data_IF_392102837597
#
_entry.id   IF_392102837597
#
_cell.length_a   1.000
_cell.length_b   1.000
_cell.length_c   1.000
_cell.angle_alpha   90.00
_cell.angle_beta   90.00
_cell.angle_gamma   90.00
#
_symmetry.space_group_name_H-M   'P 1'
#
loop_
_entity.id
_entity.type
_entity.pdbx_description
1 polymer ?
#
# COMPACT_ATOMS: atom_id res chain seq x y z
N UNK A 1 20.75 -12.24 21.64
CA UNK A 1 19.86 -12.38 20.14
C UNK A 1 19.61 -10.59 20.22
N UNK A 2 20.37 -10.56 18.42
CA UNK A 2 20.26 -9.28 18.05
C UNK A 2 19.05 -8.54 18.19
N UNK A 3 18.93 -7.35 18.05
CA UNK A 3 17.33 -6.38 17.97
C UNK A 3 16.53 -6.57 16.20
N UNK A 4 17.67 -6.83 15.26
CA UNK A 4 16.85 -6.98 13.86
C UNK A 4 16.23 -8.16 13.82
N UNK A 5 16.56 -9.60 14.50
CA UNK A 5 16.28 -10.78 15.21
C UNK A 5 15.43 -11.40 15.32
N UNK A 6 14.86 -10.05 17.04
CA UNK A 6 13.86 -9.75 17.74
C UNK A 6 12.57 -9.00 16.77
N UNK A 7 13.51 -8.17 16.18
CA UNK A 7 12.41 -7.65 15.07
C UNK A 7 11.38 -9.09 13.63
N UNK A 8 12.35 -9.08 13.37
CA UNK A 8 11.91 -10.62 12.70
C UNK A 8 10.72 -11.30 12.91
N UNK A 9 11.25 -12.22 14.64
CA UNK A 9 10.14 -13.03 15.39
C UNK A 9 8.70 -12.09 15.53
N UNK A 10 8.90 -10.75 15.65
CA UNK A 10 7.93 -9.84 15.96
C UNK A 10 6.65 -9.67 14.94
N UNK A 11 7.50 -9.69 13.76
CA UNK A 11 6.78 -8.93 12.57
C UNK A 11 6.28 -10.88 11.86
N UNK A 12 6.71 -11.85 11.99
CA UNK A 12 6.72 -13.56 11.91
C UNK A 12 5.08 -13.66 12.90
N UNK A 13 5.24 -13.32 14.23
CA UNK A 13 4.19 -13.52 15.06
C UNK A 13 3.22 -12.56 14.81
N UNK A 14 3.14 -11.28 13.97
CA UNK A 14 1.90 -9.90 13.48
C UNK A 14 1.05 -10.83 12.60
N UNK A 15 1.54 -11.89 11.83
CA UNK A 15 1.02 -12.36 10.67
C UNK A 15 -0.39 -13.52 11.10
N UNK A 16 0.06 -14.14 12.30
CA UNK A 16 -1.45 -15.15 12.38
C UNK A 16 -2.52 -13.82 13.45
N UNK A 17 -2.12 -12.95 14.30
CA UNK A 17 -2.85 -11.64 14.92
C UNK A 17 -3.84 -11.13 13.92
N UNK A 18 -3.00 -10.46 12.94
CA UNK A 18 -3.66 -10.26 11.43
C UNK A 18 -4.84 -11.04 10.74
N UNK A 19 -4.84 -12.35 10.81
CA UNK A 19 -5.63 -13.18 10.41
C UNK A 19 -6.70 -13.26 11.20
N UNK A 20 -6.54 -13.41 12.77
CA UNK A 20 -7.36 -13.46 13.81
C UNK A 20 -8.35 -12.49 13.57
N UNK A 21 -7.39 -11.45 13.67
CA UNK A 21 -8.73 -10.36 13.52
C UNK A 21 -9.91 -10.21 12.03
N UNK A 22 -8.88 -10.43 11.31
CA UNK A 22 -9.56 -10.32 9.54
C UNK A 22 -11.02 -11.79 9.91
N UNK A 23 -10.44 -12.67 10.53
CA UNK A 23 -11.89 -13.68 10.58
C UNK A 23 -12.54 -12.64 11.45
N UNK A 24 -12.11 -12.40 12.25
CA UNK A 24 -13.19 -11.61 13.27
C UNK A 24 -14.00 -10.55 12.60
N UNK A 25 -13.25 -9.63 12.06
CA UNK A 25 -14.17 -8.44 11.45
C UNK A 25 -14.85 -9.20 10.62
N UNK A 26 -14.92 -10.04 9.76
CA UNK A 26 -15.38 -11.32 9.07
C UNK A 26 -17.38 -11.98 9.47
N UNK A 27 -16.63 -12.32 11.20
CA UNK A 27 -17.96 -12.98 11.89
C UNK A 27 -18.77 -11.74 12.57
N UNK A 28 -17.96 -10.66 12.28
CA UNK A 28 -18.82 -9.49 13.19
C UNK A 28 -19.62 -8.84 11.79
N UNK A 29 -18.85 -8.59 10.66
CA UNK A 29 -20.19 -8.26 9.47
C UNK A 29 -21.17 -8.70 9.07
N UNK A 30 -21.10 -10.32 9.49
CA UNK A 30 -22.32 -11.61 9.12
C UNK A 30 -23.24 -11.39 9.91
N UNK A 31 -23.13 -10.68 11.23
CA UNK A 31 -23.62 -10.67 12.61
C UNK A 31 -24.63 -9.14 12.53
N UNK A 32 -23.91 -8.02 11.70
CA UNK A 32 -24.42 -6.93 11.77
C UNK A 32 -25.40 -6.26 11.08
N UNK A 33 -26.51 -6.05 10.82
CA UNK A 33 -27.32 -5.51 9.78
C UNK A 33 -27.51 -4.59 9.41
N UNK A 34 -26.33 -3.52 9.94
CA UNK A 34 -26.23 -1.99 9.21
C UNK A 34 -25.49 -2.43 8.08
N UNK A 35 -25.71 -1.59 6.82
CA UNK A 35 -24.86 -1.44 6.10
C UNK A 35 -23.76 -0.94 6.18
N UNK A 36 -23.54 0.41 6.46
CA UNK A 36 -22.37 1.35 6.93
C UNK A 36 -21.76 0.65 7.87
N UNK A 37 -22.19 -0.26 8.49
CA UNK A 37 -20.97 -0.68 9.48
C UNK A 37 -20.10 -1.98 8.67
N UNK A 38 -21.09 -2.63 8.51
CA UNK A 38 -20.94 -3.81 6.89
C UNK A 38 -19.88 -3.47 6.12
N UNK A 39 -19.75 -2.21 5.18
CA UNK A 39 -19.18 -1.79 4.74
C UNK A 39 -17.46 -1.51 5.27
N UNK A 40 -18.01 -0.68 6.64
CA UNK A 40 -17.00 -0.49 7.08
C UNK A 40 -15.89 -1.82 7.84
N UNK A 41 -16.55 -2.81 7.81
CA UNK A 41 -15.82 -3.94 8.00
C UNK A 41 -15.21 -4.79 6.64
N UNK A 42 -15.87 -4.75 5.58
CA UNK A 42 -15.21 -5.10 4.10
C UNK A 42 -13.90 -4.23 4.05
N UNK A 43 -13.84 -2.94 4.59
CA UNK A 43 -13.27 -2.03 4.25
C UNK A 43 -11.61 -2.57 5.06
N UNK A 44 -12.09 -2.06 6.19
CA UNK A 44 -11.10 -3.32 7.07
C UNK A 44 -11.03 -4.39 6.86
N UNK A 45 -11.68 -5.47 6.55
CA UNK A 45 -10.64 -6.47 6.09
C UNK A 45 -9.98 -6.19 4.78
N UNK A 46 -9.88 -5.65 3.57
CA UNK A 46 -9.19 -4.85 2.71
C UNK A 46 -7.45 -4.29 3.42
N UNK A 47 -7.84 -3.56 4.06
CA UNK A 47 -7.16 -2.38 4.67
C UNK A 47 -5.56 -3.87 5.90
N UNK A 48 -6.46 -5.05 6.04
CA UNK A 48 -5.77 -5.72 7.25
C UNK A 48 -4.97 -6.76 6.23
N UNK A 49 -5.48 -7.36 5.04
CA UNK A 49 -5.02 -8.05 4.07
C UNK A 49 -3.68 -7.47 3.57
N UNK A 50 -3.89 -6.30 3.05
CA UNK A 50 -2.97 -5.22 2.57
C UNK A 50 -1.59 -4.97 3.75
N UNK A 51 -2.18 -5.22 4.76
CA UNK A 51 -0.84 -5.05 5.93
C UNK A 51 -0.14 -6.21 6.52
N UNK A 52 -0.85 -7.34 5.76
CA UNK A 52 -0.33 -8.40 6.04
C UNK A 52 0.87 -8.80 4.94
N UNK A 53 0.36 -8.24 3.65
CA UNK A 53 1.09 -8.13 2.83
C UNK A 53 2.45 -7.56 2.78
N UNK A 54 2.14 -6.17 3.63
CA UNK A 54 3.05 -5.89 3.62
C UNK A 54 4.57 -6.19 4.82
N UNK A 55 4.02 -7.18 6.04
CA UNK A 55 4.46 -7.22 7.21
C UNK A 55 5.51 -8.29 6.19
N UNK A 56 4.63 -9.89 5.38
CA UNK A 56 6.27 -10.24 4.83
C UNK A 56 6.64 -9.50 3.82
N UNK A 57 6.09 -8.85 2.92
CA UNK A 57 7.22 -8.13 2.13
C UNK A 57 8.58 -7.30 3.09
N UNK A 58 8.18 -6.83 4.31
CA UNK A 58 9.24 -6.09 5.64
C UNK A 58 10.12 -7.02 5.95
N UNK A 59 9.78 -8.22 5.60
CA UNK A 59 10.51 -9.51 6.87
C UNK A 59 11.68 -10.05 5.22
N UNK A 60 11.09 -10.21 4.26
CA UNK A 60 11.93 -10.09 3.05
C UNK A 60 13.19 -9.16 3.59
N UNK A 61 12.79 -8.06 2.62
CA UNK A 61 13.53 -6.44 2.68
C UNK A 61 14.45 -6.89 3.88
N UNK A 62 14.24 -6.67 4.96
CA UNK A 62 15.52 -7.30 6.22
C UNK A 62 16.11 -8.32 6.27
N UNK A 63 16.17 -9.15 5.15
CA UNK A 63 16.81 -10.32 5.05
C UNK A 63 18.13 -9.91 4.26
N UNK A 64 18.19 -8.59 4.08
CA UNK A 64 19.02 -8.29 2.89
C UNK A 64 20.08 -7.25 3.76
N UNK A 65 19.11 -6.38 4.63
CA UNK A 65 20.19 -5.65 5.39
C UNK A 65 20.84 -4.54 5.37
N UNK A 66 20.57 -3.85 4.05
CA UNK A 66 21.11 -2.76 3.02
C UNK A 66 20.48 -1.45 3.30
N UNK A 67 20.69 -0.02 3.53
CA UNK A 67 20.07 1.26 4.02
C UNK A 67 18.26 1.02 3.39
N UNK A 68 18.30 1.02 1.97
CA UNK A 68 17.08 1.45 1.44
C UNK A 68 16.39 0.22 1.29
N UNK A 69 16.49 -1.20 2.01
CA UNK A 69 15.52 -2.37 2.68
C UNK A 69 15.01 -1.80 3.90
N UNK A 70 15.86 -1.53 4.54
CA UNK A 70 14.99 -1.00 6.05
C UNK A 70 14.46 0.10 5.55
N UNK A 71 14.71 0.73 5.29
CA UNK A 71 13.81 2.30 4.32
C UNK A 71 12.61 1.65 4.04
N UNK A 72 12.52 0.81 3.33
CA UNK A 72 11.71 -0.22 2.94
C UNK A 72 10.41 -0.76 3.39
N UNK A 73 11.45 -1.43 4.73
CA UNK A 73 11.08 -2.17 5.34
C UNK A 73 10.10 -0.91 6.56
N UNK A 74 10.96 -0.35 7.11
CA UNK A 74 10.31 0.96 7.92
C UNK A 74 9.07 1.67 7.22
N UNK A 75 9.12 2.04 5.87
CA UNK A 75 7.84 2.39 4.68
C UNK A 75 6.59 1.71 5.12
N UNK A 76 6.92 0.34 4.75
CA UNK A 76 5.62 -0.79 4.43
C UNK A 76 5.23 -1.13 6.76
N UNK A 77 5.97 -1.20 7.37
CA UNK A 77 5.43 -1.03 8.49
C UNK A 77 4.35 0.16 8.98
N UNK A 78 5.00 1.05 8.65
CA UNK A 78 4.54 2.53 8.86
C UNK A 78 3.07 2.25 8.09
N UNK A 79 2.64 1.97 6.75
CA UNK A 79 1.51 1.87 6.18
C UNK A 79 0.75 0.47 7.38
N UNK A 80 1.25 -0.62 7.53
CA UNK A 80 0.98 -1.20 8.27
C UNK A 80 0.23 -0.50 9.32
N UNK A 81 0.75 0.42 10.48
CA UNK A 81 0.37 1.23 11.63
C UNK A 81 -1.24 1.63 10.89
N UNK A 82 -0.74 3.16 9.99
CA UNK A 82 -1.93 3.48 9.67
C UNK A 82 -2.97 2.98 8.96
N UNK A 83 -2.69 1.11 8.73
CA UNK A 83 -4.01 0.77 8.01
C UNK A 83 -4.55 0.58 9.04
N UNK A 84 -4.12 -0.28 10.19
CA UNK A 84 -4.79 -0.86 11.82
C UNK A 84 -5.46 0.68 11.87
N UNK A 85 -5.03 1.79 12.63
CA UNK A 85 -5.34 2.94 13.19
C UNK A 85 -6.67 3.45 12.13
N UNK A 86 -6.20 3.21 10.68
CA UNK A 86 -7.39 3.68 9.82
C UNK A 86 -9.00 2.47 10.02
N UNK A 87 -8.66 1.32 9.99
CA UNK A 87 -9.54 0.49 10.01
C UNK A 87 -10.39 0.62 11.82
N UNK A 88 -9.92 1.00 12.62
CA UNK A 88 -10.01 1.67 13.69
C UNK A 88 -11.19 2.58 13.99
N UNK A 89 -10.31 3.66 13.02
CA UNK A 89 -11.14 4.88 12.63
C UNK A 89 -12.60 4.91 11.98
N UNK A 90 -12.72 3.79 10.99
CA UNK A 90 -13.63 3.44 10.59
C UNK A 90 -14.93 3.15 11.29
N UNK A 91 -14.59 2.13 12.07
CA UNK A 91 -15.38 1.53 13.04
C UNK A 91 -16.10 2.10 14.05
N UNK A 92 -17.84 2.10 13.91
CA UNK A 92 -19.19 2.57 15.16
C UNK A 92 -19.33 1.54 15.32
N UNK A 93 -20.21 2.00 16.68
CA UNK A 93 -20.95 0.53 16.80
C UNK A 93 -20.67 -0.26 18.15
N UNK A 94 -21.59 -1.13 17.81
CA UNK A 94 -21.29 -2.58 18.26
C UNK A 94 -19.89 -3.36 17.87
N UNK A 95 -19.81 -2.73 16.16
CA UNK A 95 -18.87 -3.30 15.53
C UNK A 95 -17.25 -2.53 16.04
N UNK A 96 -17.40 -1.13 16.35
CA UNK A 96 -16.16 -1.00 16.52
C UNK A 96 -15.29 -1.42 18.21
N UNK A 97 -16.78 -1.86 19.10
CA UNK A 97 -16.52 -2.20 20.55
C UNK A 97 -15.95 -3.90 20.03
N UNK A 98 -16.42 -4.62 19.53
CA UNK A 98 -16.08 -5.65 19.46
C UNK A 98 -14.45 -5.53 19.07
N UNK A 99 -14.04 -5.21 17.81
CA UNK A 99 -12.70 -5.00 17.52
C UNK A 99 -11.71 -4.47 17.99
N UNK A 100 -12.07 -3.06 18.66
CA UNK A 100 -11.20 -2.60 19.50
C UNK A 100 -10.32 -2.99 19.98
N UNK A 101 -9.94 -4.18 20.57
CA UNK A 101 -9.34 -4.95 21.69
C UNK A 101 -8.33 -5.88 20.80
N UNK A 102 -8.67 -6.31 19.72
CA UNK A 102 -7.70 -6.76 18.89
C UNK A 102 -6.93 -5.83 18.17
N UNK A 103 -7.71 -4.47 17.73
CA UNK A 103 -6.96 -3.95 16.77
C UNK A 103 -6.22 -2.82 17.36
N UNK A 104 -6.38 -2.48 18.79
CA UNK A 104 -5.21 -1.78 19.62
C UNK A 104 -4.10 -3.11 19.76
N UNK A 105 -4.02 -4.17 19.97
CA UNK A 105 -2.82 -5.18 20.08
C UNK A 105 -1.85 -4.93 18.49
N UNK A 106 -2.66 -5.29 17.90
CA UNK A 106 -2.06 -4.90 16.39
C UNK A 106 -1.58 -3.97 16.45
N UNK A 107 -1.95 -2.41 16.51
CA UNK A 107 -1.50 -1.49 16.66
C UNK A 107 -0.37 -1.08 17.62
N UNK A 108 -0.20 -1.61 18.99
CA UNK A 108 0.53 -1.96 19.62
C UNK A 108 1.96 -2.87 19.03
N UNK A 109 1.89 -3.62 18.57
CA UNK A 109 2.78 -4.62 17.61
C UNK A 109 3.59 -3.51 16.81
N UNK A 110 2.78 -2.99 16.01
CA UNK A 110 3.10 -2.16 14.78
C UNK A 110 4.09 -1.34 15.89
N UNK A 111 3.55 -0.26 16.53
CA UNK A 111 4.33 0.65 17.10
C UNK A 111 5.44 0.03 17.81
N UNK A 112 5.83 -1.20 18.20
CA UNK A 112 6.85 -1.61 18.81
C UNK A 112 7.70 -2.18 17.03
N UNK A 113 7.63 -2.34 16.41
CA UNK A 113 8.02 -3.06 15.39
C UNK A 113 8.89 -1.46 14.86
N UNK A 114 8.03 -0.65 14.69
CA UNK A 114 8.51 0.97 14.04
C UNK A 114 9.52 1.41 15.22
N UNK A 115 9.61 1.16 16.45
CA UNK A 115 10.41 1.45 17.09
C UNK A 115 12.29 0.83 16.98
N UNK A 116 11.67 -0.55 16.98
CA UNK A 116 12.78 -1.42 16.64
C UNK A 116 13.26 -0.78 15.53
N UNK A 117 13.01 -0.71 14.10
CA UNK A 117 13.66 -0.54 12.89
C UNK A 117 13.71 0.25 13.13
N UNK A 118 13.63 1.73 13.97
CA UNK A 118 14.50 3.26 14.05
C UNK A 118 15.36 2.94 14.23
N UNK A 119 15.77 1.99 15.87
CA UNK A 119 17.10 1.94 16.48
C UNK A 119 17.80 1.16 15.61
N UNK A 120 17.40 0.10 14.95
CA UNK A 120 18.79 -0.58 14.08
C UNK A 120 18.58 0.21 12.90
N UNK A 121 18.49 1.31 12.17
CA UNK A 121 18.61 1.70 10.75
C UNK A 121 19.78 1.94 11.12
N UNK A 122 20.54 1.16 9.39
CA UNK A 122 21.59 1.59 8.72
C UNK A 122 21.81 2.80 8.77
N UNK A 123 23.58 3.49 9.15
CA UNK A 123 23.92 4.56 9.14
C UNK A 123 24.03 4.82 7.42
N UNK A 124 23.73 5.38 6.26
CA UNK A 124 23.71 5.83 4.70
C UNK A 124 25.34 6.04 5.04
N UNK A 125 26.13 5.73 4.51
CA UNK A 125 27.54 6.41 4.13
C UNK A 125 27.12 7.17 2.80
N UNK A 126 27.56 8.60 3.06
CA UNK A 126 27.19 9.45 2.02
C UNK A 126 28.26 9.85 1.29
N UNK A 127 28.45 8.86 0.38
CA UNK A 127 29.98 8.56 -0.83
C UNK A 127 28.98 9.68 -1.83
N UNK A 128 28.14 9.55 -1.83
CA UNK A 128 27.80 10.67 -3.20
C UNK A 128 26.58 11.94 -2.54
N UNK A 129 27.48 13.02 -3.04
CA UNK A 129 27.06 14.36 -3.52
C UNK A 129 25.92 14.32 -4.13
N UNK A 130 25.11 14.04 -4.34
CA UNK A 130 23.75 14.51 -5.30
C UNK A 130 23.92 15.52 -5.40
N UNK A 131 24.16 15.97 -6.53
CA UNK A 131 23.81 17.54 -6.91
C UNK A 131 22.14 17.85 -6.74
N UNK A 132 21.99 18.90 -5.90
CA UNK A 132 20.66 19.22 -5.71
C UNK A 132 20.09 19.92 -7.18
N UNK A 133 19.83 19.41 -8.22
CA UNK A 133 19.24 19.84 -9.59
C UNK A 133 17.85 19.51 -9.39
N UNK A 134 17.10 20.28 -9.08
CA UNK A 134 15.51 20.85 -9.21
C UNK A 134 14.09 20.14 -8.91
N UNK A 135 13.72 20.12 -7.85
CA UNK A 135 12.44 20.10 -7.93
C UNK A 135 11.36 18.73 -7.95
N UNK A 136 12.40 17.80 -7.97
CA UNK A 136 12.05 16.50 -8.43
C UNK A 136 12.61 15.17 -7.31
N UNK A 137 11.78 14.30 -6.79
CA UNK A 137 12.35 13.40 -5.55
C UNK A 137 13.73 12.40 -6.25
N UNK A 138 14.29 12.42 -5.37
CA UNK A 138 15.73 11.49 -5.20
C UNK A 138 14.97 9.97 -5.67
N UNK A 139 14.09 9.50 -5.37
CA UNK A 139 13.42 8.43 -5.39
C UNK A 139 12.99 7.98 -7.25
N UNK A 140 12.66 9.26 -8.00
CA UNK A 140 12.29 9.49 -9.01
C UNK A 140 13.47 9.00 -9.84
N UNK A 141 13.31 7.73 -10.91
CA UNK A 141 14.51 7.23 -11.81
C UNK A 141 14.08 8.43 -12.97
N UNK A 142 15.60 8.73 -13.79
CA UNK A 142 15.87 9.20 -14.61
C UNK A 142 14.69 9.17 -16.28
N UNK A 143 14.25 7.83 -16.23
CA UNK A 143 13.30 7.46 -17.08
C UNK A 143 11.60 7.86 -16.39
N UNK A 144 11.34 8.08 -15.06
CA UNK A 144 10.19 9.02 -14.82
C UNK A 144 10.31 10.32 -14.93
N UNK A 145 11.10 11.22 -14.36
CA UNK A 145 11.45 12.30 -14.64
C UNK A 145 11.24 12.66 -15.99
N UNK A 146 12.12 12.02 -17.23
CA UNK A 146 11.63 12.37 -18.57
C UNK A 146 10.30 12.10 -19.37
N UNK A 147 9.43 10.89 -18.21
CA UNK A 147 8.36 11.14 -18.99
C UNK A 147 6.99 11.86 -18.14
N UNK A 148 7.77 12.72 -16.64
CA UNK A 148 6.77 13.73 -15.91
C UNK A 148 6.72 15.23 -17.36
N UNK A 149 8.34 15.59 -17.45
CA UNK A 149 8.96 16.43 -18.40
C UNK A 149 8.10 16.38 -19.86
N UNK A 150 7.90 15.27 -20.26
CA UNK A 150 7.05 15.17 -21.38
C UNK A 150 6.52 15.77 -22.30
N UNK A 151 6.12 16.33 -23.42
CA UNK A 151 5.10 16.94 -23.80
C UNK A 151 4.19 15.50 -24.08
N UNK A 152 2.73 15.68 -23.80
CA UNK A 152 1.95 14.58 -23.60
C UNK A 152 2.03 13.79 -25.64
N UNK A 153 2.18 14.64 -26.57
CA UNK A 153 2.62 13.98 -28.18
C UNK A 153 3.72 13.44 -28.06
N UNK A 154 4.83 12.93 -26.84
CA UNK A 154 5.88 12.64 -27.03
C UNK A 154 5.92 11.50 -26.56
N UNK A 155 4.58 11.04 -25.81
CA UNK A 155 4.57 9.78 -24.61
C UNK A 155 4.01 8.73 -25.69
N UNK A 156 3.96 7.80 -25.39
CA UNK A 156 4.03 6.62 -26.20
C UNK A 156 2.94 5.73 -25.34
N UNK A 157 1.45 6.19 -25.59
CA UNK A 157 0.48 5.21 -24.78
C UNK A 157 0.57 4.07 -25.01
N UNK A 158 0.14 2.79 -24.05
CA UNK A 158 -0.07 1.84 -24.56
C UNK A 158 -1.72 1.79 -25.00
N UNK A 159 -2.29 2.26 -24.38
CA UNK A 159 -4.27 2.69 -24.59
C UNK A 159 -4.32 4.03 -24.23
N UNK A 160 -5.38 4.67 -24.93
CA UNK A 160 -6.03 5.93 -24.68
C UNK A 160 -7.53 5.65 -24.60
N UNK A 161 -7.97 6.52 -23.74
CA UNK A 161 -9.54 6.37 -22.90
C UNK A 161 -9.97 7.57 -23.69
N UNK A 162 -11.04 7.94 -24.40
CA UNK A 162 -12.20 8.77 -24.87
C UNK A 162 -13.38 8.37 -25.20
N UNK A 163 -14.16 9.33 -24.38
CA UNK A 163 -15.63 9.21 -23.97
C UNK A 163 -16.13 9.35 -25.51
N UNK A 164 -15.77 10.26 -26.11
CA UNK A 164 -16.16 10.17 -27.50
C UNK A 164 -16.48 9.38 -28.40
N UNK A 165 -15.51 8.38 -27.94
CA UNK A 165 -15.24 6.71 -28.63
C UNK A 165 -13.67 6.54 -29.49
N UNK A 166 -12.86 7.54 -29.49
CA UNK A 166 -11.71 8.20 -30.17
C UNK A 166 -10.71 7.26 -30.11
N UNK A 167 -10.50 6.85 -28.70
CA UNK A 167 -9.63 5.72 -27.70
C UNK A 167 -10.28 4.29 -28.25
N UNK A 168 -9.16 3.44 -27.24
CA UNK A 168 -9.96 2.01 -27.08
C UNK A 168 -10.82 1.97 -26.01
N UNK A 169 -10.78 2.50 -25.09
CA UNK A 169 -11.92 2.54 -24.26
C UNK A 169 -12.78 4.07 -23.80
N UNK A 170 -13.71 4.04 -23.38
CA UNK A 170 -14.49 5.09 -23.00
C UNK A 170 -14.33 5.48 -21.43
N UNK A 171 -13.89 4.59 -20.58
CA UNK A 171 -13.88 4.48 -18.91
C UNK A 171 -12.53 4.32 -18.84
N UNK A 172 -12.24 5.32 -17.81
CA UNK A 172 -10.52 4.51 -16.83
C UNK A 172 -10.84 3.18 -16.43
N UNK A 173 -11.95 2.72 -15.71
CA UNK A 173 -12.25 1.83 -15.21
C UNK A 173 -11.90 0.29 -15.77
N UNK A 174 -12.57 0.79 -17.57
CA UNK A 174 -11.92 -0.32 -18.77
C UNK A 174 -10.50 -0.78 -19.08
N UNK A 175 -10.04 0.63 -19.21
CA UNK A 175 -8.56 0.60 -19.37
C UNK A 175 -7.30 -0.02 -18.23
N UNK A 176 -8.25 -0.06 -16.73
CA UNK A 176 -7.34 -0.23 -15.56
C UNK A 176 -7.55 -1.60 -15.98
N UNK A 177 -8.74 -2.24 -16.12
CA UNK A 177 -8.76 -3.16 -16.26
C UNK A 177 -8.25 -4.41 -17.22
N UNK A 178 -8.01 -3.71 -18.20
CA UNK A 178 -7.42 -4.00 -19.54
C UNK A 178 -5.40 -4.54 -19.30
N UNK A 179 -4.93 -3.57 -18.01
CA UNK A 179 -3.35 -3.71 -17.56
C UNK A 179 -3.26 -5.01 -17.12
N UNK A 180 -1.99 -5.83 -18.34
CA UNK A 180 -1.59 -7.24 -17.54
C UNK A 180 -1.41 -6.84 -16.13
N UNK A 181 -1.97 -8.23 -15.06
CA UNK A 181 -1.76 -8.19 -13.60
C UNK A 181 0.20 -8.85 -13.52
N UNK A 182 0.64 -8.58 -12.76
CA UNK A 182 2.14 -8.51 -12.37
C UNK A 182 2.65 -8.17 -13.51
N UNK A 183 2.32 -7.33 -14.25
CA UNK A 183 3.71 -6.77 -15.36
C UNK A 183 4.89 -6.05 -14.65
N UNK A 184 5.76 -6.35 -15.33
CA UNK A 184 7.08 -6.10 -15.40
C UNK A 184 7.47 -4.48 -15.66
N UNK A 185 7.03 -4.33 -17.23
CA UNK A 185 7.14 -2.94 -17.74
C UNK A 185 5.67 -1.94 -17.06
N UNK A 186 6.40 -0.98 -17.29
CA UNK A 186 5.39 0.23 -17.30
C UNK A 186 4.07 0.37 -18.72
N UNK A 187 2.96 0.47 -18.10
CA UNK A 187 2.29 0.52 -18.96
C UNK A 187 1.35 1.90 -18.95
N UNK A 188 1.23 2.68 -19.85
CA UNK A 188 1.03 3.89 -20.15
C UNK A 188 -0.62 4.09 -20.40
N UNK A 189 -1.58 4.37 -19.82
CA UNK A 189 -3.21 5.40 -19.97
C UNK A 189 -2.58 6.46 -20.04
N UNK A 190 -3.22 6.85 -21.28
CA UNK A 190 -3.71 8.28 -22.06
C UNK A 190 -5.16 8.74 -21.18
N UNK A 191 -5.33 9.25 -20.89
CA UNK A 191 -7.03 10.15 -20.64
C UNK A 191 -7.05 11.34 -21.39
N UNK A 192 -7.55 10.86 -22.23
CA UNK A 192 -8.67 12.27 -22.91
C UNK A 192 -8.91 13.67 -22.18
N UNK A 193 -8.91 14.64 -21.96
CA UNK A 193 -9.72 15.97 -21.35
C UNK A 193 -11.31 15.42 -21.71
N UNK A 194 -11.68 15.23 -20.46
CA UNK A 194 -13.19 14.99 -19.85
C UNK A 194 -13.12 15.09 -18.59
N UNK A 195 -14.74 14.52 -18.13
CA UNK A 195 -15.04 14.45 -17.40
C UNK A 195 -15.29 12.89 -17.02
N UNK A 196 -14.75 12.08 -15.82
CA UNK A 196 -15.15 10.97 -15.86
C UNK A 196 -15.59 10.53 -14.66
N UNK A 197 -16.87 10.21 -14.58
CA UNK A 197 -18.22 10.16 -12.96
C UNK A 197 -17.85 8.64 -13.27
N UNK A 198 -16.58 8.49 -11.84
CA UNK A 198 -16.59 6.51 -12.24
C UNK A 198 -15.68 6.43 -10.84
N UNK A 199 -16.07 5.55 -9.99
CA UNK A 199 -14.84 4.70 -9.26
C UNK A 199 -13.77 3.84 -10.03
N UNK A 200 -12.74 4.17 -9.83
CA UNK A 200 -11.34 3.72 -10.53
C UNK A 200 -10.58 2.70 -9.12
N UNK A 201 -10.59 1.24 -9.56
CA UNK A 201 -10.10 0.51 -8.61
C UNK A 201 -8.60 -0.18 -9.57
N UNK A 202 -7.99 -0.19 -8.49
CA UNK A 202 -6.23 -0.30 -8.95
C UNK A 202 -6.48 -1.59 -8.47
N UNK A 203 -6.34 -2.61 -8.67
CA UNK A 203 -6.51 -4.31 -7.88
C UNK A 203 -5.21 -4.45 -7.93
N UNK A 204 -4.69 -5.12 -6.42
CA UNK A 204 -3.46 -5.87 -6.11
C UNK A 204 -2.46 -6.21 -6.87
N UNK A 205 -2.92 -6.71 -7.45
CA UNK A 205 -2.37 -7.30 -8.50
C UNK A 205 -1.84 -6.32 -9.81
N UNK A 206 -2.30 -5.40 -9.34
CA UNK A 206 -1.51 -4.40 -10.59
C UNK A 206 -0.45 -3.79 -10.22
N UNK A 207 0.87 -4.20 -10.29
CA UNK A 207 2.10 -3.85 -10.35
C UNK A 207 2.35 -2.36 -10.55
N UNK A 208 2.06 -1.46 -9.57
CA UNK A 208 2.85 0.63 -10.16
C UNK A 208 3.66 0.51 -9.98
#
# INVERSE_FOLDING_TARGET
MSPGHILQILLEKSTPHVEKTIRKAKDVSFRINDHREQAALADCVELMESSKDRIKDSIVALESVTFNSHANAHTWVSCVLTNYDTCLDELNGPARSTMEPDLNDLILRARISLAILVAISPLKENNEILPLIEDLPSWLTSKERKLLEAFPKDIKADVIVAQDGSGKYKTVKEAVASVPDNGKTRYVIHVKKGIYKENVEVGRTKRI
#
